data_IF_854005817303
#
_entry.id   IF_854005817303
#
_cell.length_a   1.000
_cell.length_b   1.000
_cell.length_c   1.000
_cell.angle_alpha   90.00
_cell.angle_beta   90.00
_cell.angle_gamma   90.00
#
_symmetry.space_group_name_H-M   'P 1'
#
loop_
_entity.id
_entity.type
_entity.pdbx_description
1 polymer ?
#
# COMPACT_ATOMS: atom_id res chain seq x y z
N UNK A 1 9.60 2.35 18.44
CA UNK A 1 9.74 2.48 16.78
C UNK A 1 9.07 3.67 16.88
N UNK A 2 9.92 4.28 16.00
CA UNK A 2 10.12 5.28 15.46
C UNK A 2 9.78 5.62 13.64
N UNK A 3 8.71 5.44 13.69
CA UNK A 3 8.35 5.72 12.23
C UNK A 3 9.26 7.00 11.15
N UNK A 4 9.80 6.72 10.17
CA UNK A 4 10.50 8.05 9.32
C UNK A 4 10.13 8.07 7.23
N UNK A 5 10.43 9.02 6.91
CA UNK A 5 10.57 9.29 5.73
C UNK A 5 10.35 8.16 5.02
N UNK A 6 11.34 6.97 5.24
CA UNK A 6 11.12 5.91 4.43
C UNK A 6 10.00 4.97 4.93
N UNK A 7 9.58 5.00 5.86
CA UNK A 7 8.16 3.75 5.91
C UNK A 7 7.02 4.66 5.76
N UNK A 8 6.73 5.83 5.44
CA UNK A 8 5.46 6.75 4.50
C UNK A 8 6.46 5.83 3.34
N UNK A 9 7.25 6.10 2.46
CA UNK A 9 7.69 5.69 1.18
C UNK A 9 6.92 4.33 0.82
N UNK A 10 7.51 3.35 2.01
CA UNK A 10 7.05 1.96 1.94
C UNK A 10 5.99 1.38 1.68
N UNK A 11 5.10 2.61 2.68
CA UNK A 11 3.40 2.39 3.04
C UNK A 11 3.13 2.77 1.58
N UNK A 12 3.50 4.10 0.87
CA UNK A 12 2.57 4.45 -0.47
C UNK A 12 3.28 3.87 -1.48
N UNK A 13 4.26 2.63 -1.84
CA UNK A 13 4.25 1.77 -2.47
C UNK A 13 3.82 0.71 -2.49
N UNK A 14 3.67 0.38 -1.18
CA UNK A 14 2.75 -1.05 -1.11
C UNK A 14 0.84 -0.25 -1.96
N UNK A 15 0.58 0.83 -1.72
CA UNK A 15 -0.35 1.23 -2.30
C UNK A 15 -0.11 1.76 -3.99
N UNK A 16 0.76 2.14 -4.01
CA UNK A 16 0.65 2.58 -5.74
C UNK A 16 0.89 1.02 -6.61
N UNK A 17 2.05 0.12 -5.93
CA UNK A 17 2.11 -1.19 -6.56
C UNK A 17 0.95 -1.82 -6.74
N UNK A 18 -0.54 -1.74 -5.55
CA UNK A 18 -1.64 -2.37 -5.56
C UNK A 18 -2.68 -1.65 -6.62
N UNK A 19 -2.58 -0.42 -6.55
CA UNK A 19 -3.20 0.33 -7.73
C UNK A 19 -3.30 -0.54 -8.97
N UNK A 20 -1.67 -0.01 -9.51
CA UNK A 20 -0.94 -0.81 -10.61
C UNK A 20 -1.57 -1.88 -10.80
N UNK A 21 -1.74 -3.35 -10.13
CA UNK A 21 -1.63 -4.20 -10.53
C UNK A 21 -3.16 -4.44 -10.63
N UNK A 22 -3.96 -3.37 -9.91
CA UNK A 22 -5.37 -3.52 -10.18
C UNK A 22 -5.99 -2.95 -11.50
N UNK A 23 -5.46 -1.94 -11.89
CA UNK A 23 -5.36 -1.26 -13.45
C UNK A 23 -4.97 -2.17 -14.40
N UNK A 24 -3.67 -2.98 -14.34
CA UNK A 24 -3.58 -3.63 -15.05
C UNK A 24 -4.74 -4.74 -15.32
N UNK A 25 -5.28 -5.49 -14.33
CA UNK A 25 -5.63 -6.57 -14.24
C UNK A 25 -7.56 -5.90 -15.02
N UNK A 26 -7.60 -4.72 -15.04
CA UNK A 26 -9.19 -3.84 -15.27
C UNK A 26 -9.99 -4.34 -14.44
N UNK A 27 -9.53 -5.17 -13.32
CA UNK A 27 -10.73 -5.29 -12.10
C UNK A 27 -9.92 -5.54 -11.06
N UNK A 28 -10.80 -5.09 -9.25
CA UNK A 28 -10.16 -5.93 -8.74
C UNK A 28 -11.26 -4.64 -7.11
N UNK A 29 -10.29 -4.30 -6.38
CA UNK A 29 -10.82 -3.20 -5.13
C UNK A 29 -9.97 -2.79 -4.68
N UNK A 30 -9.79 -1.42 -5.18
CA UNK A 30 -8.46 -0.51 -4.31
C UNK A 30 -8.78 -0.02 -3.25
N UNK A 31 -9.66 0.18 -2.41
CA UNK A 31 -9.97 0.83 -1.29
C UNK A 31 -9.34 -0.28 -0.60
N UNK A 32 -9.63 -1.20 -0.24
CA UNK A 32 -8.68 -2.12 0.62
C UNK A 32 -7.27 -1.94 0.62
N UNK A 33 -6.36 -2.30 0.08
CA UNK A 33 -5.19 -2.00 -0.19
C UNK A 33 -4.42 -0.35 -0.11
N UNK A 34 -5.84 0.49 -0.23
CA UNK A 34 -5.59 2.17 0.01
C UNK A 34 -5.62 2.60 1.76
N UNK A 35 -6.28 1.67 2.42
CA UNK A 35 -6.58 1.82 3.59
C UNK A 35 -5.75 0.97 4.53
N UNK A 36 -5.40 -0.56 3.75
CA UNK A 36 -4.46 -1.07 4.45
C UNK A 36 -2.91 -1.37 4.76
N UNK A 37 -2.74 -0.20 3.96
CA UNK A 37 -1.15 -0.28 3.60
C UNK A 37 -0.21 -0.06 4.97
N UNK A 38 -0.55 1.19 5.55
CA UNK A 38 0.08 1.22 6.94
C UNK A 38 -0.04 0.67 7.89
N UNK A 39 -1.34 -0.83 7.92
CA UNK A 39 -1.36 -2.14 9.33
C UNK A 39 -0.86 -2.89 8.43
N UNK A 40 -0.32 -2.94 7.45
CA UNK A 40 0.51 -4.52 6.26
C UNK A 40 1.82 -3.75 6.37
N UNK A 41 2.69 -2.70 7.22
CA UNK A 41 3.57 -2.35 6.93
C UNK A 41 4.29 -2.38 8.25
N UNK A 42 3.29 -2.14 8.65
CA UNK A 42 3.94 -2.45 10.56
C UNK A 42 3.58 -4.14 10.72
N UNK A 43 2.70 -4.74 10.52
CA UNK A 43 2.74 -6.26 10.64
C UNK A 43 4.09 -6.98 10.26
N UNK A 44 4.12 -6.42 9.43
CA UNK A 44 5.63 -7.60 8.65
C UNK A 44 6.80 -7.01 9.00
#
# INVERSE_FOLDING_TARGET
>A
MKFDSIDQLGVNTIRTLSLDMIQKANSGHPGLPMGAAPMAYTLW
#
